data_IF_646056675222
#
_entry.id   IF_646056675222
#
_cell.length_a   1.000
_cell.length_b   1.000
_cell.length_c   1.000
_cell.angle_alpha   90.00
_cell.angle_beta   90.00
_cell.angle_gamma   90.00
#
_symmetry.space_group_name_H-M   'P 1'
#
loop_
_entity.id
_entity.type
_entity.pdbx_description
1 polymer ?
#
# COMPACT_ATOMS: atom_id res chain seq x y z
N UNK A 1 11.00 0.68 26.27
CA UNK A 1 9.64 1.04 25.26
C UNK A 1 10.28 1.46 24.25
N UNK A 2 10.10 0.41 22.92
CA UNK A 2 10.68 0.47 21.80
C UNK A 2 9.96 2.03 21.65
N UNK A 3 10.66 3.19 21.12
CA UNK A 3 10.55 4.25 20.65
C UNK A 3 9.15 4.12 19.21
N UNK A 4 8.05 4.55 19.15
CA UNK A 4 7.14 4.53 18.27
C UNK A 4 8.34 4.81 16.84
N UNK A 5 7.85 4.45 15.93
CA UNK A 5 8.05 5.01 14.38
C UNK A 5 6.75 5.14 13.70
N UNK A 6 7.57 5.84 12.47
CA UNK A 6 6.40 5.77 11.53
C UNK A 6 6.52 4.26 10.34
N UNK A 7 5.65 4.46 9.86
CA UNK A 7 5.36 3.22 8.76
C UNK A 7 4.22 3.63 7.45
N UNK A 8 4.56 3.11 6.58
CA UNK A 8 3.79 3.12 5.59
C UNK A 8 3.56 1.60 5.26
N UNK A 9 2.38 1.63 5.04
CA UNK A 9 1.72 -0.32 4.72
C UNK A 9 0.67 0.26 3.92
N UNK A 10 1.34 -0.88 2.51
CA UNK A 10 0.28 -0.62 1.32
C UNK A 10 -0.57 -2.04 1.64
N UNK A 11 -1.58 -1.94 1.62
CA UNK A 11 -2.92 -2.75 1.15
C UNK A 11 -3.54 -3.11 -0.20
N UNK A 12 -3.82 -4.32 -0.40
CA UNK A 12 -4.45 -4.33 -1.93
C UNK A 12 -6.35 -4.70 -1.53
N UNK A 13 -6.84 -3.84 -2.30
CA UNK A 13 -7.92 -4.03 -2.33
C UNK A 13 -8.59 -4.61 -3.81
N UNK A 14 -9.79 -4.98 -3.99
CA UNK A 14 -10.15 -5.68 -5.23
C UNK A 14 -12.05 -5.09 -4.94
N UNK A 15 -12.45 -4.09 -5.69
CA UNK A 15 -13.31 -3.51 -6.53
C UNK A 15 -14.54 -4.11 -7.31
N UNK A 16 -15.33 -5.20 -6.79
CA UNK A 16 -16.18 -6.09 -8.05
C UNK A 16 -16.78 -5.61 -8.65
N UNK A 17 -17.33 -4.14 -8.42
CA UNK A 17 -18.18 -3.48 -9.41
C UNK A 17 -17.42 -2.89 -10.65
N UNK A 18 -16.28 -2.39 -10.19
CA UNK A 18 -15.46 -2.03 -11.22
C UNK A 18 -14.34 -2.41 -12.11
N UNK A 19 -14.84 -3.82 -11.22
CA UNK A 19 -13.56 -4.86 -12.15
C UNK A 19 -11.81 -4.42 -11.71
N UNK A 20 -11.37 -3.44 -11.06
CA UNK A 20 -10.32 -2.83 -10.77
C UNK A 20 -9.83 -3.54 -9.19
N UNK A 21 -8.04 -3.52 -9.57
CA UNK A 21 -7.99 -3.77 -8.15
C UNK A 21 -7.07 -2.52 -7.61
N UNK A 22 -7.07 -1.88 -6.77
CA UNK A 22 -6.77 -0.63 -5.88
C UNK A 22 -5.82 -0.89 -4.66
N UNK A 23 -4.71 -0.52 -5.08
CA UNK A 23 -3.18 -0.45 -3.81
C UNK A 23 -3.31 0.90 -3.11
N UNK A 24 -3.46 0.92 -2.36
CA UNK A 24 -3.35 1.93 -0.98
C UNK A 24 -2.00 1.73 0.20
N UNK A 25 -1.81 2.93 -0.09
CA UNK A 25 -0.55 3.39 0.87
C UNK A 25 -1.33 3.92 2.30
N UNK A 26 -1.02 3.81 3.52
CA UNK A 26 -1.60 4.13 4.50
C UNK A 26 -0.06 4.52 5.48
N UNK A 27 0.11 6.14 6.48
CA UNK A 27 0.67 6.52 7.40
C UNK A 27 0.33 6.11 8.80
N UNK A 28 1.49 5.61 9.33
CA UNK A 28 1.07 5.06 10.68
C UNK A 28 1.95 5.27 12.00
N UNK A 29 1.40 5.25 13.28
CA UNK A 29 2.76 5.36 14.29
C UNK A 29 2.54 4.12 14.80
N UNK A 30 3.60 3.15 15.05
CA UNK A 30 3.27 1.88 15.81
C UNK A 30 4.76 1.39 16.63
N UNK A 31 4.88 0.81 17.69
CA UNK A 31 6.19 0.19 18.30
C UNK A 31 6.70 -1.11 17.28
N UNK A 32 5.93 -2.06 16.05
CA UNK A 32 6.53 -2.83 15.26
C UNK A 32 6.02 -2.41 14.00
N UNK A 33 6.42 -3.59 12.36
CA UNK A 33 5.67 -3.83 11.77
C UNK A 33 4.65 -4.16 11.59
N UNK A 34 4.13 -5.17 12.63
CA UNK A 34 3.38 -6.22 13.01
C UNK A 34 2.16 -5.30 13.55
N UNK A 35 2.02 -4.23 14.41
CA UNK A 35 1.18 -3.44 15.20
C UNK A 35 0.72 -2.20 14.04
N UNK A 36 1.85 -1.94 13.05
CA UNK A 36 1.36 -1.20 11.78
C UNK A 36 0.07 -1.60 10.78
N UNK A 37 0.62 -3.11 10.63
CA UNK A 37 -0.09 -3.85 9.46
C UNK A 37 -1.32 -4.18 10.25
N UNK A 38 -1.58 -4.29 11.57
CA UNK A 38 -2.61 -4.58 12.14
C UNK A 38 -3.36 -3.20 12.25
N UNK A 39 -3.29 -2.08 12.22
CA UNK A 39 -4.08 -0.98 12.30
C UNK A 39 -4.33 -1.11 11.25
N UNK A 40 -3.01 -0.95 9.88
CA UNK A 40 -3.52 -0.60 8.34
C UNK A 40 -4.88 -2.14 8.28
N UNK A 41 -4.67 -3.01 8.41
CA UNK A 41 -5.88 -3.76 8.19
C UNK A 41 -7.51 -3.69 8.85
N UNK A 42 -7.07 -3.01 10.14
CA UNK A 42 -8.39 -2.86 10.79
C UNK A 42 -9.18 -1.48 9.91
N UNK A 43 -8.23 -0.38 9.25
CA UNK A 43 -8.88 0.59 8.53
C UNK A 43 -9.45 0.32 6.97
N UNK A 44 -8.47 -0.75 6.57
CA UNK A 44 -8.66 -1.47 5.41
C UNK A 44 -10.22 -2.08 5.33
N UNK A 45 -10.43 -2.76 6.62
CA UNK A 45 -12.13 -3.67 7.13
C UNK A 45 -12.92 -2.92 7.15
N UNK A 46 -12.92 -0.70 7.94
CA UNK A 46 -13.57 0.15 7.91
C UNK A 46 -14.23 0.25 6.67
N UNK A 47 -13.05 0.79 5.55
CA UNK A 47 -13.13 1.01 4.41
C UNK A 47 -13.57 0.28 3.33
N UNK A 48 -13.47 -1.00 3.31
CA UNK A 48 -14.93 -1.95 2.95
C UNK A 48 -15.97 -2.10 3.30
N UNK A 49 -16.39 -1.84 4.35
CA UNK A 49 -17.46 -1.76 4.82
C UNK A 49 -18.33 -0.05 4.22
N UNK A 50 -17.47 0.51 4.79
CA UNK A 50 -18.17 2.14 3.83
C UNK A 50 -18.60 2.11 2.43
N UNK A 51 -18.01 1.47 1.91
CA UNK A 51 -18.22 1.37 0.21
C UNK A 51 -18.78 0.19 0.06
N UNK A 52 -18.39 -1.30 0.83
CA UNK A 52 -19.77 -2.51 0.48
C UNK A 52 -19.29 -2.82 -0.68
N UNK A 53 -18.97 -2.48 -1.90
CA UNK A 53 -18.66 -3.35 -2.83
C UNK A 53 -17.24 -3.42 -3.13
N UNK A 54 -16.08 -2.75 -2.07
CA UNK A 54 -14.87 -2.99 -2.27
C UNK A 54 -14.40 -4.57 -1.19
N UNK A 55 -13.20 -5.36 -1.39
CA UNK A 55 -13.35 -6.63 -0.63
C UNK A 55 -11.57 -6.01 -0.12
N UNK A 56 -10.77 -6.24 1.02
CA UNK A 56 -9.60 -6.33 1.39
C UNK A 56 -9.18 -8.06 1.13
N UNK A 57 -7.91 -7.33 0.46
CA UNK A 57 -7.31 -9.23 0.12
C UNK A 57 -6.68 -9.94 0.73
N UNK A 58 -6.70 -9.61 1.97
CA UNK A 58 -5.65 -10.12 2.89
C UNK A 58 -3.81 -9.93 2.48
N UNK A 59 -4.01 -9.33 1.76
CA UNK A 59 -2.56 -8.73 1.55
C UNK A 59 -2.28 -7.34 2.19
N UNK A 60 -0.88 -7.21 3.40
CA UNK A 60 -0.33 -5.58 3.60
C UNK A 60 0.74 -6.34 3.33
N UNK A 61 1.82 -5.12 3.39
CA UNK A 61 3.36 -4.76 3.65
C UNK A 61 3.51 -3.61 3.80
N UNK A 62 4.00 -3.50 5.38
CA UNK A 62 5.06 -2.57 6.03
C UNK A 62 6.04 -2.09 5.79
N UNK A 63 6.43 -1.03 5.59
CA UNK A 63 7.67 -0.36 5.58
C UNK A 63 7.92 0.82 6.55
N UNK A 64 8.85 0.67 6.99
CA UNK A 64 9.99 1.18 8.64
C UNK A 64 10.31 2.59 7.66
N UNK A 65 9.87 3.90 8.03
CA UNK A 65 10.42 5.09 7.63
C UNK A 65 11.36 5.60 8.09
N UNK A 66 12.19 6.80 8.15
CA UNK A 66 13.56 6.94 8.24
C UNK A 66 12.93 8.29 8.86
N UNK A 67 12.81 8.29 10.24
CA UNK A 67 12.19 9.53 11.32
C UNK A 67 10.88 9.86 10.85
N UNK A 68 10.49 11.20 10.82
CA UNK A 68 9.19 11.59 10.67
C UNK A 68 8.84 11.87 9.35
N UNK A 69 7.46 11.80 8.22
CA UNK A 69 7.31 11.87 7.47
C UNK A 69 7.37 13.87 7.31
N UNK A 70 7.65 13.91 6.08
CA UNK A 70 8.14 15.27 5.19
C UNK A 70 8.44 15.42 4.07
N UNK A 71 8.77 16.49 3.85
CA UNK A 71 8.85 17.05 2.23
C UNK A 71 10.26 15.81 1.71
N UNK A 72 9.72 15.13 0.97
CA UNK A 72 10.93 13.98 -0.25
C UNK A 72 11.01 13.03 0.93
N UNK A 73 10.20 12.59 2.06
CA UNK A 73 10.31 11.59 2.61
C UNK A 73 9.74 10.25 2.03
N UNK A 74 10.57 8.93 2.12
CA UNK A 74 9.97 7.79 1.63
C UNK A 74 9.33 6.78 2.23
N UNK A 75 7.91 7.10 1.95
CA UNK A 75 6.60 6.34 2.63
C UNK A 75 6.86 4.44 1.91
N UNK A 76 6.84 4.50 1.14
CA UNK A 76 7.13 3.08 0.55
C UNK A 76 7.91 2.99 -0.70
N UNK A 77 8.96 1.44 -1.06
CA UNK A 77 9.57 1.23 -1.82
C UNK A 77 9.24 -0.46 -1.96
N UNK A 78 9.36 -0.33 -3.51
CA UNK A 78 9.30 -2.36 -4.22
C UNK A 78 10.71 -2.13 -4.73
N UNK A 79 11.08 -3.27 -4.36
CA UNK A 79 12.25 -3.32 -5.34
C UNK A 79 11.71 -4.95 -6.24
N UNK A 80 11.99 -5.20 -7.57
CA UNK A 80 11.57 -6.41 -8.34
C UNK A 80 12.85 -6.67 -8.91
N UNK A 81 13.12 -7.92 -8.98
CA UNK A 81 13.91 -8.66 -9.99
C UNK A 81 12.85 -8.69 -11.84
N UNK A 82 13.62 -8.47 -12.54
CA UNK A 82 13.06 -8.60 -14.22
C UNK A 82 14.28 -8.17 -14.98
N UNK A 83 13.81 -9.07 -15.78
CA UNK A 83 15.06 -9.59 -17.10
C UNK A 83 14.72 -8.52 -18.11
N UNK A 84 13.65 -7.21 -17.71
CA UNK A 84 12.72 -6.66 -18.75
C UNK A 84 13.28 -5.41 -19.16
N UNK A 85 13.63 -5.17 -20.06
CA UNK A 85 14.41 -3.75 -20.55
C UNK A 85 13.21 -2.66 -20.19
N UNK A 86 13.62 -1.74 -19.40
CA UNK A 86 13.10 -0.75 -18.64
C UNK A 86 12.06 0.21 -18.91
N UNK A 87 11.84 0.36 -20.61
CA UNK A 87 10.68 0.56 -20.90
C UNK A 87 9.29 -0.47 -20.67
N UNK A 88 9.80 -1.78 -21.21
CA UNK A 88 8.82 -3.04 -21.37
C UNK A 88 8.40 -3.17 -19.92
N UNK A 89 10.07 -3.26 -18.70
CA UNK A 89 8.91 -3.35 -17.43
C UNK A 89 7.97 -2.26 -16.88
N UNK A 90 8.04 -0.93 -17.08
CA UNK A 90 7.44 0.29 -17.15
C UNK A 90 5.63 -0.46 -17.92
N UNK A 91 5.59 -0.38 -18.59
CA UNK A 91 4.64 -1.01 -19.78
C UNK A 91 3.77 -1.84 -19.01
N UNK A 92 4.48 -2.99 -18.46
CA UNK A 92 4.28 -4.24 -17.85
C UNK A 92 3.50 -4.01 -16.52
N UNK A 93 4.09 -3.40 -15.77
CA UNK A 93 3.56 -3.25 -14.20
C UNK A 93 2.58 -1.89 -13.88
N UNK A 94 2.71 -0.91 -14.72
CA UNK A 94 2.93 0.51 -13.96
C UNK A 94 1.87 1.52 -15.09
N UNK A 95 1.85 1.51 -16.47
CA UNK A 95 1.68 2.14 -16.94
C UNK A 95 0.86 1.44 -18.36
N UNK A 96 0.22 0.38 -18.12
CA UNK A 96 -0.39 -0.34 -18.42
C UNK A 96 -1.62 0.38 -19.58
N UNK A 97 -1.76 1.24 -19.30
CA UNK A 97 -3.04 2.30 -19.75
C UNK A 97 -4.32 2.13 -19.54
N UNK A 98 -4.21 1.04 -17.91
CA UNK A 98 -5.77 0.40 -17.65
C UNK A 98 -5.83 1.24 -16.03
N UNK A 99 -5.33 1.76 -15.57
CA UNK A 99 -5.20 2.24 -14.32
C UNK A 99 -6.09 3.29 -14.34
N UNK A 100 -6.88 3.73 -12.91
CA UNK A 100 -7.62 4.67 -12.95
C UNK A 100 -6.83 5.17 -11.65
N UNK A 101 -6.89 6.74 -11.68
CA UNK A 101 -5.77 7.83 -10.46
C UNK A 101 -6.92 8.52 -10.78
N UNK A 102 -6.79 8.64 -9.36
CA UNK A 102 -7.61 10.29 -9.08
C UNK A 102 -6.67 10.92 -7.98
#
# INVERSE_FOLDING_TARGET
MDERSWYGVRCVFRHRELGVYEEQVTLWTAGSLDEAIGCAEAEAGEYCAALGEAEYTGFAEAFRMDGTPGVGAEVFSLMRESDLPSGAYVGKFFATGRERTG
#
